data_IF_564530711996
#
_entry.id   IF_564530711996
#
_cell.length_a   1.000
_cell.length_b   1.000
_cell.length_c   1.000
_cell.angle_alpha   90.00
_cell.angle_beta   90.00
_cell.angle_gamma   90.00
#
_symmetry.space_group_name_H-M   'P 1'
#
loop_
_entity.id
_entity.type
_entity.pdbx_description
1 polymer ?
#
# COMPACT_ATOMS: atom_id res chain seq x y z
N UNK A 1 0.61 -12.91 1.23
CA UNK A 1 1.04 -12.70 0.17
C UNK A 1 2.66 -12.10 0.35
N UNK A 2 3.57 -12.24 -0.70
CA UNK A 2 4.74 -12.17 -0.30
C UNK A 2 5.62 -10.62 -0.48
N UNK A 3 5.39 -10.82 -2.25
CA UNK A 3 6.25 -9.76 -2.78
C UNK A 3 5.13 -8.17 -2.95
N UNK A 4 3.64 -8.61 -3.27
CA UNK A 4 2.85 -7.93 -3.76
C UNK A 4 2.38 -6.66 -2.57
N UNK A 5 2.24 -6.61 -1.30
CA UNK A 5 1.59 -5.61 -0.29
C UNK A 5 2.31 -4.03 -0.58
N UNK A 6 3.55 -3.97 -0.80
CA UNK A 6 3.82 -3.05 -0.82
C UNK A 6 3.91 -2.14 -2.19
N UNK A 7 3.86 -3.34 -3.51
CA UNK A 7 3.63 -2.22 -4.76
C UNK A 7 1.90 -2.20 -4.96
N UNK A 8 0.98 -2.53 -4.23
CA UNK A 8 -0.56 -2.60 -3.89
C UNK A 8 -0.62 -1.46 -3.21
N UNK A 9 -0.14 -1.60 -2.64
CA UNK A 9 0.24 -0.10 -1.58
C UNK A 9 0.58 1.01 -1.88
N UNK A 10 1.41 0.74 -2.94
CA UNK A 10 1.91 2.36 -3.66
C UNK A 10 1.01 2.37 -4.43
N UNK A 11 0.05 1.63 -5.23
CA UNK A 11 -0.65 1.24 -6.40
C UNK A 11 -1.94 2.39 -5.78
N UNK A 12 -2.32 1.38 -4.89
CA UNK A 12 -3.69 1.70 -4.14
C UNK A 12 -3.46 3.66 -3.32
N UNK A 13 -2.46 4.01 -2.87
CA UNK A 13 -2.17 5.33 -2.18
C UNK A 13 -1.75 6.07 -3.34
N UNK A 14 -1.23 6.11 -4.67
CA UNK A 14 -1.56 7.06 -5.79
C UNK A 14 -2.71 6.97 -6.43
N UNK A 15 -3.55 5.86 -6.24
CA UNK A 15 -5.04 6.22 -7.10
C UNK A 15 -5.51 7.35 -5.99
N UNK A 16 -5.88 6.86 -4.66
CA UNK A 16 -6.52 8.03 -3.67
C UNK A 16 -6.05 9.23 -3.59
N UNK A 17 -4.17 9.98 -4.07
CA UNK A 17 -3.85 10.63 -4.11
C UNK A 17 -4.27 11.71 -6.05
N UNK A 18 -4.42 10.51 -6.99
CA UNK A 18 -4.70 10.79 -7.46
C UNK A 18 -5.89 11.57 -8.15
N UNK A 19 -6.68 10.68 -7.27
CA UNK A 19 -8.68 10.91 -7.67
C UNK A 19 -9.00 12.05 -6.48
N UNK A 20 -8.89 12.30 -5.10
CA UNK A 20 -9.71 13.02 -4.31
C UNK A 20 -8.60 13.78 -4.04
N UNK A 21 -7.41 13.80 -4.13
CA UNK A 21 -6.41 14.79 -3.80
C UNK A 21 -5.96 16.16 -4.95
N UNK A 22 -6.37 16.17 -5.95
CA UNK A 22 -6.42 17.65 -6.78
C UNK A 22 -6.32 18.75 -6.30
N UNK A 23 -6.69 19.16 -4.96
CA UNK A 23 -6.32 20.07 -4.08
C UNK A 23 -5.05 20.52 -4.15
N UNK A 24 -4.91 22.01 -3.99
CA UNK A 24 -3.37 22.37 -4.02
C UNK A 24 -2.18 21.78 -3.07
N UNK A 25 -2.36 20.68 -2.78
CA UNK A 25 -1.48 20.01 -1.74
C UNK A 25 -0.26 19.81 -2.00
N UNK A 26 1.10 20.69 -1.84
CA UNK A 26 2.44 20.99 -1.80
C UNK A 26 2.80 19.13 -2.07
N UNK A 27 3.89 19.16 -2.76
CA UNK A 27 4.16 18.56 -3.29
C UNK A 27 4.95 17.43 -2.08
N UNK A 28 4.94 18.11 -1.08
CA UNK A 28 5.83 17.30 0.25
C UNK A 28 4.91 16.45 1.14
N UNK A 29 3.73 17.24 1.27
CA UNK A 29 2.07 16.46 1.84
C UNK A 29 1.94 15.26 1.19
N UNK A 30 2.05 15.32 -0.01
CA UNK A 30 1.84 14.05 -0.85
C UNK A 30 2.56 12.98 -1.08
N UNK A 31 4.01 13.30 -0.30
CA UNK A 31 5.20 12.48 -0.08
C UNK A 31 4.90 11.98 1.47
N UNK A 32 4.94 12.65 2.37
CA UNK A 32 4.07 11.94 3.93
C UNK A 32 2.99 11.19 3.40
N UNK A 33 2.23 11.35 2.64
CA UNK A 33 0.97 10.28 2.39
C UNK A 33 0.86 9.35 1.75
N UNK A 34 2.11 9.55 0.66
CA UNK A 34 2.57 8.23 0.28
C UNK A 34 3.40 7.28 1.09
N UNK A 35 3.98 7.94 2.05
CA UNK A 35 5.10 7.37 2.85
C UNK A 35 3.96 6.46 4.26
N UNK A 36 3.18 7.33 4.48
CA UNK A 36 1.69 6.50 5.55
C UNK A 36 1.13 5.51 4.62
N UNK A 37 0.84 5.70 3.59
CA UNK A 37 0.32 4.47 2.84
C UNK A 37 1.22 3.13 2.98
N UNK A 38 2.29 3.56 2.28
CA UNK A 38 2.93 2.32 2.10
C UNK A 38 3.67 1.86 3.58
N UNK A 39 3.84 2.36 4.74
CA UNK A 39 3.80 1.90 5.83
C UNK A 39 2.69 1.27 6.39
N UNK A 40 1.09 1.31 5.99
CA UNK A 40 0.37 0.70 6.26
C UNK A 40 0.18 -0.44 5.61
N UNK A 41 0.60 -0.93 4.68
CA UNK A 41 0.90 -1.78 3.54
C UNK A 41 1.81 -3.02 3.74
N UNK A 42 3.08 -2.63 4.95
CA UNK A 42 3.69 -3.08 5.28
C UNK A 42 3.89 -3.49 6.69
N UNK A 43 3.05 -2.94 7.49
CA UNK A 43 3.05 -2.79 9.33
C UNK A 43 2.31 -4.47 9.55
N UNK A 44 1.23 -4.90 9.06
CA UNK A 44 0.68 -6.18 9.72
C UNK A 44 1.99 -7.41 9.45
N UNK A 45 2.18 -7.28 8.49
CA UNK A 45 3.82 -7.95 8.39
C UNK A 45 4.93 -7.45 9.10
N UNK A 46 5.17 -6.63 9.66
CA UNK A 46 6.38 -6.82 10.34
C UNK A 46 6.69 -7.18 11.74
N UNK A 47 4.94 -8.38 11.88
CA UNK A 47 5.66 -8.96 12.84
C UNK A 47 6.46 -10.54 12.68
N UNK A 48 6.47 -10.33 11.35
CA UNK A 48 7.60 -11.82 10.69
C UNK A 48 8.87 -11.35 11.79
N UNK A 49 9.23 -10.21 12.15
CA UNK A 49 10.47 -9.93 12.76
C UNK A 49 10.14 -10.36 14.03
N UNK A 50 8.99 -10.47 14.96
CA UNK A 50 8.64 -11.16 16.13
C UNK A 50 8.59 -12.75 16.24
N UNK A 51 8.11 -13.42 14.65
CA UNK A 51 8.23 -14.34 14.30
C UNK A 51 9.38 -14.97 14.55
N UNK A 52 10.44 -14.78 13.55
CA UNK A 52 11.36 -15.00 13.59
C UNK A 52 12.45 -15.05 14.63
N UNK A 53 12.57 -13.62 15.33
CA UNK A 53 13.46 -13.26 16.45
C UNK A 53 13.04 -13.86 18.10
N UNK A 54 11.60 -13.87 18.26
CA UNK A 54 11.40 -14.06 19.52
C UNK A 54 10.32 -15.71 19.69
N UNK A 55 9.12 -16.05 18.86
CA UNK A 55 8.54 -16.86 18.62
C UNK A 55 9.02 -17.70 18.55
N UNK A 56 9.72 -18.28 17.98
CA UNK A 56 10.76 -19.21 17.23
C UNK A 56 10.03 -19.89 16.29
N UNK A 57 9.14 -19.46 15.72
CA UNK A 57 8.10 -19.98 14.32
C UNK A 57 6.90 -20.66 14.93
N UNK A 58 6.61 -21.10 16.45
CA UNK A 58 5.43 -21.80 17.09
C UNK A 58 4.39 -21.29 16.78
N UNK A 59 3.90 -19.83 16.26
CA UNK A 59 3.03 -19.32 15.64
C UNK A 59 2.87 -18.99 14.35
N UNK A 60 1.75 -19.28 13.27
CA UNK A 60 1.53 -18.89 12.05
C UNK A 60 1.39 -17.55 12.31
N UNK A 61 2.24 -16.78 11.47
CA UNK A 61 2.03 -14.98 11.71
C UNK A 61 0.90 -14.61 11.14
N UNK A 62 -0.36 -14.72 10.27
CA UNK A 62 -1.27 -14.65 10.27
C UNK A 62 -2.37 -14.89 11.21
N UNK A 63 -1.77 -15.68 12.57
CA UNK A 63 -2.42 -15.76 13.56
C UNK A 63 -2.26 -14.86 14.67
N UNK A 64 -0.95 -13.64 14.68
CA UNK A 64 -1.36 -12.83 15.13
C UNK A 64 -2.12 -11.19 15.26
N UNK A 65 -2.51 -10.58 15.88
CA UNK A 65 -3.47 -9.75 15.94
C UNK A 65 -3.33 -8.71 15.45
N UNK A 66 -2.05 -8.40 15.01
CA UNK A 66 -1.68 -7.89 13.82
C UNK A 66 -2.54 -8.24 11.90
N UNK A 67 -3.06 -9.13 12.00
CA UNK A 67 -4.11 -9.69 11.15
C UNK A 67 -5.24 -9.61 11.57
N UNK A 68 -5.86 -9.76 12.39
CA UNK A 68 -6.85 -9.28 12.92
C UNK A 68 -8.18 -7.77 12.37
N UNK A 69 -8.42 -7.83 11.30
CA UNK A 69 -9.36 -6.77 11.16
C UNK A 69 -10.09 -6.05 11.77
N UNK A 70 -10.39 -6.26 13.17
CA UNK A 70 -11.81 -5.84 14.16
C UNK A 70 -10.41 -4.61 15.01
N UNK A 71 -8.78 -5.48 14.89
CA UNK A 71 -8.12 -4.43 15.68
C UNK A 71 -7.74 -3.23 14.78
N UNK A 72 -7.37 -3.44 13.65
CA UNK A 72 -7.08 -2.29 12.45
C UNK A 72 -8.20 -1.14 12.78
N UNK A 73 -9.38 -1.86 12.67
CA UNK A 73 -10.60 -1.20 12.34
C UNK A 73 -11.12 -0.44 13.84
N UNK A 74 -10.50 -0.41 14.90
CA UNK A 74 -10.88 -0.13 16.52
C UNK A 74 -9.71 1.16 16.44
N UNK A 75 -8.51 0.37 16.30
CA UNK A 75 -7.14 1.34 16.15
C UNK A 75 -7.92 2.75 15.04
N UNK A 76 -8.31 2.81 13.99
CA UNK A 76 -8.76 3.68 13.58
C UNK A 76 -9.94 4.28 13.58
N UNK A 77 -10.78 4.30 14.60
CA UNK A 77 -12.25 4.61 14.81
C UNK A 77 -11.33 5.59 16.10
N UNK A 78 -10.19 5.04 16.78
CA UNK A 78 -9.68 5.93 17.51
C UNK A 78 -9.07 6.49 17.38
N UNK A 79 -7.92 6.86 16.21
CA UNK A 79 -6.90 7.73 15.45
C UNK A 79 -7.84 9.42 15.12
N UNK A 80 -9.14 8.55 14.35
CA UNK A 80 -10.25 9.70 13.96
C UNK A 80 -10.97 10.13 15.27
N UNK A 81 -11.39 9.60 16.32
CA UNK A 81 -11.77 10.33 17.57
C UNK A 81 -10.51 11.97 17.81
N UNK A 82 -9.68 10.69 17.89
CA UNK A 82 -8.68 11.34 18.76
C UNK A 82 -8.19 12.87 17.64
N UNK A 83 -8.20 12.81 16.55
CA UNK A 83 -8.16 13.69 15.70
C UNK A 83 -9.13 14.87 15.69
N UNK A 84 -10.81 14.13 15.99
CA UNK A 84 -11.92 15.33 16.09
C UNK A 84 -11.88 15.66 17.45
N UNK A 85 -11.20 15.46 18.50
CA UNK A 85 -11.27 15.84 19.81
C UNK A 85 -9.78 17.23 19.99
N UNK A 86 -8.95 16.69 19.12
CA UNK A 86 -7.54 17.60 19.01
C UNK A 86 -7.99 18.86 17.80
N UNK A 87 -9.19 18.90 16.93
CA UNK A 87 -9.70 19.44 15.75
C UNK A 87 -8.45 19.48 14.83
N UNK A 88 -8.20 18.36 14.25
CA UNK A 88 -6.92 17.92 13.46
C UNK A 88 -7.27 17.33 12.05
N UNK A 89 -7.86 18.71 10.67
CA UNK A 89 -8.12 18.05 10.05
C UNK A 89 -7.44 17.21 9.00
N UNK A 90 -6.22 17.08 8.96
CA UNK A 90 -5.15 16.00 8.37
C UNK A 90 -5.33 15.31 9.15
N UNK A 91 -5.93 14.04 9.79
CA UNK A 91 -5.55 13.47 10.75
C UNK A 91 -6.87 12.36 9.95
N UNK A 92 -8.05 12.83 9.18
CA UNK A 92 -8.69 12.09 8.66
C UNK A 92 -7.67 11.54 7.16
N UNK A 93 -7.48 12.27 6.09
CA UNK A 93 -6.70 11.54 5.17
C UNK A 93 -5.55 11.07 5.37
N UNK A 94 -4.75 11.13 6.53
CA UNK A 94 -3.77 10.58 6.12
C UNK A 94 -4.22 9.07 7.56
N UNK A 95 -5.20 9.60 8.02
CA UNK A 95 -5.37 7.71 8.51
C UNK A 95 -6.14 7.12 7.73
N UNK A 96 -7.17 7.26 6.89
CA UNK A 96 -8.22 6.80 5.47
C UNK A 96 -6.89 6.31 4.39
N UNK A 97 -5.83 6.89 4.19
CA UNK A 97 -4.72 6.69 3.64
C UNK A 97 -4.27 5.21 4.26
N UNK A 98 -3.43 5.48 5.00
CA UNK A 98 -2.84 4.47 6.05
C UNK A 98 -3.77 3.42 5.92
N UNK A 99 -4.84 3.20 6.85
CA UNK A 99 -5.85 2.16 7.29
C UNK A 99 -6.10 1.64 6.06
N UNK A 100 -6.56 2.33 5.02
CA UNK A 100 -6.99 1.58 3.88
C UNK A 100 -6.02 0.29 3.26
N UNK A 101 -4.83 0.90 3.10
CA UNK A 101 -3.60 0.26 2.95
C UNK A 101 -3.39 -0.87 3.90
N UNK A 102 -3.83 -0.59 4.85
CA UNK A 102 -3.77 -2.33 6.06
C UNK A 102 -4.65 -2.88 5.66
N UNK A 103 -6.19 -2.38 5.20
CA UNK A 103 -6.97 -3.72 4.74
C UNK A 103 -6.92 -3.89 3.39
N UNK A 104 -6.12 -3.30 2.56
CA UNK A 104 -5.74 -4.08 1.12
C UNK A 104 -4.72 -5.13 2.01
N UNK A 105 -3.64 -5.06 2.26
CA UNK A 105 -3.09 -5.68 2.78
C UNK A 105 -3.75 -7.15 3.33
N UNK A 106 -4.79 -6.79 4.09
CA UNK A 106 -5.62 -8.43 4.90
C UNK A 106 -6.56 -8.54 3.70
N UNK A 107 -6.89 -8.19 2.90
CA UNK A 107 -7.79 -8.43 1.82
C UNK A 107 -6.82 -9.55 1.21
N UNK A 108 -5.90 -8.73 0.61
CA UNK A 108 -4.46 -9.74 -0.45
C UNK A 108 -3.98 -10.96 0.24
N UNK A 109 -4.10 -10.98 1.61
CA UNK A 109 -3.69 -12.28 2.35
C UNK A 109 -4.59 -13.02 2.24
N UNK A 110 -5.84 -12.50 2.48
CA UNK A 110 -7.46 -13.61 2.58
C UNK A 110 -7.25 -14.32 0.96
N UNK A 111 -6.41 -14.31 -0.11
CA UNK A 111 -5.85 -15.49 -1.13
C UNK A 111 -5.62 -16.03 -0.94
N UNK A 112 -4.21 -16.35 0.12
CA UNK A 112 -3.76 -17.42 -0.19
C UNK A 112 -3.16 -17.45 1.56
N UNK A 113 -3.28 -16.66 2.28
CA UNK A 113 -2.95 -16.40 3.63
C UNK A 113 -3.97 -16.10 4.03
N UNK A 114 -4.50 -17.09 5.94
CA UNK A 114 -5.67 -17.40 6.45
C UNK A 114 -5.90 -16.32 7.22
N UNK A 115 -6.62 -15.71 6.74
CA UNK A 115 -7.15 -13.98 7.66
C UNK A 115 -8.44 -14.80 8.22
N UNK A 116 -8.43 -13.72 10.02
CA UNK A 116 -9.88 -14.08 10.58
C UNK A 116 -10.39 -12.48 11.10
N UNK A 117 -10.82 -12.85 9.52
CA UNK A 117 -12.16 -11.45 9.80
C UNK A 117 -13.31 -11.50 10.78
N UNK A 118 -13.21 -12.13 11.63
CA UNK A 118 -14.21 -12.33 12.34
C UNK A 118 -13.80 -12.61 13.70
N UNK A 119 -12.57 -12.35 13.97
CA UNK A 119 -12.03 -12.22 15.57
C UNK A 119 -12.58 -11.30 16.41
N UNK A 120 -12.44 -11.44 17.29
CA UNK A 120 -12.55 -12.52 18.27
C UNK A 120 -13.66 -12.87 18.55
N UNK A 121 -14.63 -13.10 17.81
CA UNK A 121 -15.89 -13.75 17.79
C UNK A 121 -16.06 -14.90 16.99
N UNK A 122 -15.85 -15.25 16.29
CA UNK A 122 -15.23 -16.56 15.95
C UNK A 122 -13.65 -16.57 15.35
N UNK A 123 -12.92 -18.18 15.33
CA UNK A 123 -12.06 -18.60 15.05
C UNK A 123 -12.03 -19.05 13.75
N UNK A 124 -12.48 -18.48 12.94
CA UNK A 124 -12.71 -19.09 11.57
C UNK A 124 -11.82 -18.72 10.54
N UNK A 125 -10.60 -19.08 9.91
CA UNK A 125 -10.03 -18.47 9.23
C UNK A 125 -10.53 -18.28 7.53
N UNK A 126 -10.59 -17.21 7.19
CA UNK A 126 -11.00 -16.91 5.35
C UNK A 126 -9.61 -17.21 4.72
N UNK A 127 -9.71 -17.97 3.46
CA UNK A 127 -8.61 -18.63 2.51
C UNK A 127 -9.57 -18.14 1.44
N UNK A 128 -8.85 -17.98 0.31
CA UNK A 128 -9.83 -18.17 -1.29
C UNK A 128 -9.10 -19.31 -1.54
N UNK A 129 -7.94 -19.75 -1.55
CA UNK A 129 -7.09 -20.67 -2.29
C UNK A 129 -5.58 -21.29 -0.67
N UNK A 130 -6.12 -22.44 -1.35
CA UNK A 130 -4.89 -23.15 0.08
C UNK A 130 -3.50 -23.42 -1.28
N UNK A 131 -2.58 -23.03 -0.16
CA UNK A 131 -1.27 -23.31 -1.27
C UNK A 131 -0.42 -24.89 -0.27
N UNK A 132 -0.59 -25.73 -0.96
CA UNK A 132 -0.06 -27.45 -0.39
C UNK A 132 1.62 -27.08 0.23
N UNK A 133 1.82 -27.43 1.02
CA UNK A 133 3.26 -27.61 1.53
C UNK A 133 3.93 -28.75 0.91
N UNK A 134 4.26 -28.54 -0.41
CA UNK A 134 5.18 -29.23 -1.10
C UNK A 134 6.68 -30.03 -1.11
N UNK A 135 7.42 -28.31 -0.96
CA UNK A 135 8.65 -27.84 -0.85
C UNK A 135 9.26 -27.95 0.85
N UNK A 136 10.10 -28.59 1.33
CA UNK A 136 11.03 -28.41 2.33
C UNK A 136 11.40 -27.03 2.56
N UNK A 137 11.41 -26.10 2.02
CA UNK A 137 11.48 -24.64 2.16
C UNK A 137 10.19 -23.72 1.47
N UNK A 138 9.59 -23.51 2.59
CA UNK A 138 8.49 -23.58 2.77
C UNK A 138 7.67 -22.22 1.47
N UNK A 139 8.76 -21.21 1.51
CA UNK A 139 8.91 -19.60 0.42
C UNK A 139 8.80 -20.56 -1.27
N UNK A 140 9.02 -21.32 -1.43
CA UNK A 140 8.78 -22.41 -2.81
C UNK A 140 7.71 -22.88 -3.07
N UNK A 141 7.00 -23.52 -1.79
CA UNK A 141 4.93 -23.60 -2.16
C UNK A 141 4.76 -22.20 -2.47
N UNK A 142 4.89 -21.16 -2.36
CA UNK A 142 4.16 -20.03 -2.30
C UNK A 142 4.80 -19.66 -4.11
N UNK A 143 6.37 -19.23 -4.40
CA UNK A 143 6.04 -18.93 -5.53
C UNK A 143 5.98 -19.89 -6.58
N UNK A 144 5.89 -21.10 -6.32
CA UNK A 144 5.70 -21.69 -7.63
C UNK A 144 3.78 -22.07 -7.17
N UNK A 145 3.60 -21.50 -6.38
CA UNK A 145 2.20 -21.78 -6.72
C UNK A 145 1.40 -20.98 -7.37
N UNK A 146 0.22 -20.93 -8.57
CA UNK A 146 -0.20 -19.91 -9.51
C UNK A 146 -1.01 -19.05 -9.23
N UNK A 147 -1.20 -18.64 -7.84
CA UNK A 147 -1.42 -17.35 -7.23
C UNK A 147 -0.61 -16.30 -6.77
N UNK A 148 1.05 -16.72 -7.06
CA UNK A 148 2.48 -15.96 -7.55
C UNK A 148 1.94 -15.14 -8.73
N UNK A 149 1.70 -15.55 -9.42
CA UNK A 149 1.24 -14.82 -10.66
C UNK A 149 0.31 -13.42 -10.80
N UNK A 150 -0.30 -13.78 -9.90
CA UNK A 150 -1.31 -12.62 -8.95
C UNK A 150 0.01 -11.52 -8.28
N UNK A 151 0.78 -11.63 -7.59
CA UNK A 151 2.01 -10.65 -7.14
C UNK A 151 2.85 -9.81 -8.32
N UNK A 152 3.13 -10.96 -9.02
CA UNK A 152 3.68 -10.48 -10.22
C UNK A 152 3.03 -9.42 -10.97
N UNK A 153 1.81 -9.73 -11.22
CA UNK A 153 0.61 -8.47 -11.68
C UNK A 153 0.66 -7.09 -11.29
N UNK A 154 0.35 -6.98 -9.64
CA UNK A 154 0.64 -6.13 -8.63
C UNK A 154 1.69 -5.33 -9.28
N UNK A 155 2.86 -6.69 -8.92
CA UNK A 155 4.31 -5.71 -9.16
C UNK A 155 4.49 -4.85 -10.20
N UNK A 156 4.34 -5.59 -11.72
CA UNK A 156 4.43 -5.22 -12.83
C UNK A 156 3.92 -3.89 -13.21
N UNK A 157 2.36 -3.62 -12.62
CA UNK A 157 1.71 -2.48 -12.67
C UNK A 157 2.00 -1.64 -11.68
N UNK A 158 2.83 -1.61 -10.81
CA UNK A 158 3.36 -1.03 -9.84
C UNK A 158 4.46 -0.41 -10.18
N UNK A 159 5.58 -1.46 -11.23
CA UNK A 159 6.41 -0.33 -11.82
C UNK A 159 5.94 0.19 -13.03
N UNK A 160 5.38 -0.44 -14.19
CA UNK A 160 5.12 0.72 -14.93
C UNK A 160 4.00 2.06 -14.81
N UNK A 161 3.61 1.92 -13.65
CA UNK A 161 2.63 2.92 -12.82
C UNK A 161 3.80 4.19 -12.59
N UNK A 162 4.71 3.57 -12.13
CA UNK A 162 6.09 4.84 -11.32
C UNK A 162 6.52 4.77 -12.66
N UNK A 163 7.27 4.07 -13.35
CA UNK A 163 7.81 4.75 -14.69
C UNK A 163 7.22 6.31 -15.65
N UNK A 164 5.99 5.80 -16.04
CA UNK A 164 5.01 6.73 -16.76
C UNK A 164 4.93 7.61 -16.12
N UNK A 165 4.74 7.85 -14.83
CA UNK A 165 4.85 9.36 -13.74
C UNK A 165 6.20 10.09 -13.58
N UNK A 166 6.90 9.15 -14.24
CA UNK A 166 8.46 9.80 -13.94
C UNK A 166 8.63 10.37 -15.18
N UNK A 167 8.22 9.89 -16.43
CA UNK A 167 8.35 10.62 -17.40
C UNK A 167 7.51 11.60 -18.04
N UNK A 168 6.13 12.13 -17.25
CA UNK A 168 5.09 12.69 -17.34
C UNK A 168 5.81 14.54 -16.70
N UNK A 169 6.03 13.92 -15.70
CA UNK A 169 7.21 15.16 -15.00
C UNK A 169 8.64 15.73 -15.52
N UNK A 170 9.19 14.56 -15.95
CA UNK A 170 10.21 14.75 -16.60
C UNK A 170 10.20 15.97 -17.77
N UNK A 171 8.82 15.49 -18.91
CA UNK A 171 8.35 16.64 -20.05
C UNK A 171 8.03 17.76 -19.19
N UNK A 172 7.09 17.76 -18.29
CA UNK A 172 6.34 19.07 -17.60
C UNK A 172 7.70 20.02 -17.53
N UNK A 173 8.71 19.59 -16.84
CA UNK A 173 9.62 20.03 -16.57
C UNK A 173 10.60 20.86 -17.75
N UNK A 174 10.97 20.31 -18.57
CA UNK A 174 11.62 20.28 -19.72
C UNK A 174 10.85 21.71 -20.45
N UNK A 175 9.44 21.18 -20.52
CA UNK A 175 8.63 22.49 -21.58
C UNK A 175 8.42 23.76 -20.47
N UNK A 176 8.88 23.73 -19.38
CA UNK A 176 9.10 24.68 -18.33
C UNK A 176 10.20 25.89 -18.37
N UNK A 177 11.18 24.59 -18.40
CA UNK A 177 12.82 24.98 -18.49
C UNK A 177 12.70 25.89 -19.96
N UNK A 178 12.06 25.07 -21.07
CA UNK A 178 12.03 26.03 -22.49
C UNK A 178 11.28 27.60 -22.46
N UNK A 179 10.15 27.59 -21.57
CA UNK A 179 9.70 28.71 -21.62
C UNK A 179 10.06 29.78 -20.92
N UNK A 180 10.84 29.46 -19.92
CA UNK A 180 11.67 30.34 -18.44
C UNK A 180 12.55 30.30 -19.21
N UNK A 181 13.32 30.67 -20.43
CA UNK A 181 14.42 31.02 -21.62
C UNK A 181 14.67 32.36 -21.62
N UNK A 182 15.04 33.01 -21.18
CA UNK A 182 15.26 34.64 -21.16
C UNK A 182 15.55 34.76 -23.33
N UNK A 183 15.01 34.85 -24.35
CA UNK A 183 15.27 34.91 -25.77
C UNK A 183 14.29 34.07 -26.55
N UNK A 184 13.01 33.33 -25.84
CA UNK A 184 12.22 32.27 -26.97
C UNK A 184 11.15 34.14 -27.29
N UNK A 185 11.76 34.41 -28.03
CA UNK A 185 10.82 35.97 -29.01
C UNK A 185 10.80 35.58 -30.13
N UNK A 186 8.88 35.41 -30.12
CA UNK A 186 8.09 35.52 -31.44
C UNK A 186 9.31 35.25 -32.80
N UNK A 187 9.26 34.01 -32.97
CA UNK A 187 9.18 34.45 -34.36
C UNK A 187 7.96 34.79 -35.71
N UNK A 188 7.97 36.12 -36.00
CA UNK A 188 6.94 36.46 -36.50
C UNK A 188 6.74 35.61 -38.01
N UNK A 189 5.37 35.42 -38.10
CA UNK A 189 5.08 34.37 -39.56
C UNK A 189 4.82 35.54 -40.79
N UNK A 190 5.42 35.87 -41.65
CA UNK A 190 5.42 36.00 -42.82
C UNK A 190 4.32 36.18 -43.45
N UNK A 191 3.97 37.50 -43.69
CA UNK A 191 2.54 37.81 -44.50
C UNK A 191 2.15 37.41 -45.45
#
# INVERSE_FOLDING_TARGET
MFIGHLPAGYLWTRMLLSNQFKTESSTKSNGRLMALGLLGSLLPDLDMLYFYLIDDRQYLHHGYWTHIPLFWLALFGLVLAGGAVLRQPSVLPAAAIFFSNVFIHLGLDTIVGKVRWLAPFSSHDFVMFDVPARYGWWVWNFVFHWTFLFEITIVFAAVVTLVNSRRTRGGEKSSQERLDQPGATKEVLPS
#
